data_IF_954365976783
#
_entry.id   IF_954365976783
#
_cell.length_a   1.000
_cell.length_b   1.000
_cell.length_c   1.000
_cell.angle_alpha   90.00
_cell.angle_beta   90.00
_cell.angle_gamma   90.00
#
_symmetry.space_group_name_H-M   'P 1'
#
loop_
_entity.id
_entity.type
_entity.pdbx_description
1 polymer ?
#
# COMPACT_ATOMS: atom_id res chain seq x y z
N UNK A 1 -5.47 -20.29 2.22
CA UNK A 1 -4.28 -20.07 2.89
C UNK A 1 -3.45 -21.32 3.13
N UNK A 2 -1.96 -21.06 2.95
CA UNK A 2 -1.07 -22.44 3.24
C UNK A 2 -0.89 -22.19 4.30
N UNK A 3 0.04 -23.04 5.16
CA UNK A 3 1.13 -22.97 6.21
C UNK A 3 1.85 -21.91 6.26
N UNK A 4 3.16 -21.76 5.13
CA UNK A 4 3.72 -20.84 4.43
C UNK A 4 3.36 -19.24 4.25
N UNK A 5 2.47 -19.58 3.89
CA UNK A 5 1.56 -17.69 3.86
C UNK A 5 1.11 -17.65 4.75
N UNK A 6 0.48 -18.42 5.63
CA UNK A 6 0.12 -17.96 7.00
C UNK A 6 1.21 -17.26 7.86
N UNK A 7 2.54 -18.40 7.79
CA UNK A 7 3.82 -17.89 8.48
C UNK A 7 4.43 -16.50 7.95
N UNK A 8 4.47 -16.09 6.59
CA UNK A 8 4.98 -15.24 5.90
C UNK A 8 3.94 -14.00 6.98
N UNK A 9 2.40 -14.08 6.66
CA UNK A 9 1.66 -12.84 6.94
C UNK A 9 2.07 -12.62 8.90
N UNK A 10 1.97 -13.72 9.46
CA UNK A 10 2.54 -12.92 10.76
C UNK A 10 4.26 -12.40 11.25
N UNK A 11 4.63 -12.54 9.95
CA UNK A 11 6.19 -12.18 10.36
C UNK A 11 6.21 -10.50 9.78
N UNK A 12 5.25 -10.68 8.55
CA UNK A 12 4.74 -9.51 8.60
C UNK A 12 4.33 -8.34 9.17
N UNK A 13 3.80 -8.68 10.02
CA UNK A 13 2.67 -7.97 11.12
C UNK A 13 3.26 -7.62 11.95
N UNK A 14 4.42 -8.54 12.79
CA UNK A 14 5.23 -8.09 13.74
C UNK A 14 6.16 -6.99 13.21
N UNK A 15 6.34 -6.55 11.66
CA UNK A 15 6.88 -5.95 11.11
C UNK A 15 6.67 -4.26 10.86
N UNK A 16 4.79 -4.83 10.91
CA UNK A 16 4.15 -3.06 10.88
C UNK A 16 4.01 -3.47 9.13
N UNK A 17 4.16 -4.65 8.69
CA UNK A 17 3.78 -4.60 7.09
C UNK A 17 2.16 -5.42 7.14
N UNK A 18 2.07 -5.19 5.86
CA UNK A 18 0.95 -6.62 5.15
C UNK A 18 0.95 -6.89 3.28
N UNK A 19 0.47 -7.75 3.37
CA UNK A 19 0.25 -8.25 1.79
C UNK A 19 -1.25 -7.60 1.48
N UNK A 20 -0.85 -6.69 0.81
CA UNK A 20 -2.07 -5.99 -0.13
C UNK A 20 -2.30 -6.94 -1.64
N UNK A 21 -3.40 -6.93 -1.66
CA UNK A 21 -3.56 -8.47 -2.94
C UNK A 21 -4.52 -7.48 -4.03
N UNK A 22 -4.18 -7.37 -4.98
CA UNK A 22 -5.15 -6.84 -6.22
C UNK A 22 -6.08 -8.13 -6.32
N UNK A 23 -7.54 -8.03 -6.24
CA UNK A 23 -8.36 -8.88 -6.26
C UNK A 23 -8.70 -9.06 -7.91
N UNK A 24 -8.69 -10.78 -8.29
CA UNK A 24 -8.78 -10.70 -10.03
C UNK A 24 -7.35 -10.36 -11.09
N UNK A 25 -6.28 -9.71 -10.16
CA UNK A 25 -4.95 -9.41 -11.21
C UNK A 25 -3.68 -10.73 -10.49
N UNK A 26 -4.03 -11.25 -9.68
CA UNK A 26 -2.78 -12.04 -8.98
C UNK A 26 -1.58 -11.48 -8.29
N UNK A 27 -1.05 -10.04 -8.83
CA UNK A 27 -0.69 -9.06 -7.87
C UNK A 27 -1.02 -9.08 -6.68
N UNK A 28 0.10 -9.18 -6.36
CA UNK A 28 0.81 -9.08 -4.46
C UNK A 28 1.69 -8.49 -3.97
N UNK A 29 1.63 -6.97 -3.03
CA UNK A 29 2.50 -6.28 -2.44
C UNK A 29 2.59 -6.40 -1.22
N UNK A 30 3.90 -6.56 -1.18
CA UNK A 30 4.18 -6.02 0.69
C UNK A 30 4.49 -4.46 1.12
N UNK A 31 3.70 -4.25 1.61
CA UNK A 31 2.94 -2.49 2.33
C UNK A 31 2.69 -2.63 3.54
N UNK A 32 2.94 -1.05 3.80
CA UNK A 32 3.03 -0.67 5.60
C UNK A 32 1.50 -0.86 5.92
N UNK A 33 0.93 -1.36 6.87
CA UNK A 33 0.00 -1.83 7.48
C UNK A 33 -1.72 -1.02 7.28
N UNK A 34 -0.76 0.13 7.36
CA UNK A 34 -1.90 1.28 6.91
C UNK A 34 -2.09 2.05 5.34
N UNK A 35 -1.29 1.42 4.24
CA UNK A 35 -1.95 1.60 2.93
C UNK A 35 -2.79 1.54 2.38
N UNK A 36 -3.89 0.87 2.59
CA UNK A 36 -5.71 0.20 2.53
C UNK A 36 -6.36 1.56 2.71
N UNK A 37 -5.70 2.14 4.19
CA UNK A 37 -6.64 3.45 4.53
C UNK A 37 -6.15 4.57 3.71
N UNK A 38 -5.28 4.56 3.51
CA UNK A 38 -4.16 5.81 2.75
C UNK A 38 -5.01 5.67 1.42
N UNK A 39 -5.20 4.76 1.22
CA UNK A 39 -5.49 4.47 -0.46
C UNK A 39 -6.78 4.74 -0.64
N UNK A 40 -7.88 4.49 0.37
CA UNK A 40 -9.27 4.66 0.69
C UNK A 40 -9.68 6.31 1.21
N UNK A 41 -8.98 6.96 1.67
CA UNK A 41 -8.81 8.40 1.67
C UNK A 41 -8.40 8.83 0.53
N UNK A 42 -7.26 8.65 -0.25
CA UNK A 42 -6.92 9.19 -1.33
C UNK A 42 -8.08 9.36 -2.57
N UNK A 43 -8.49 8.26 -3.09
CA UNK A 43 -9.53 7.89 -3.52
C UNK A 43 -10.61 8.53 -3.67
N UNK A 44 -10.96 8.40 -2.14
CA UNK A 44 -12.62 8.49 -1.67
C UNK A 44 -12.63 10.01 -0.92
N UNK A 45 -11.52 10.19 0.16
CA UNK A 45 -11.95 11.06 0.94
C UNK A 45 -11.34 12.20 0.20
N UNK A 46 -10.09 12.28 -0.34
CA UNK A 46 -9.83 13.73 -1.46
C UNK A 46 -10.56 13.63 -2.68
N UNK A 47 -11.20 12.38 -2.48
CA UNK A 47 -11.81 12.41 -4.35
C UNK A 47 -10.01 12.51 -5.18
N UNK A 48 -8.85 12.03 -5.32
CA UNK A 48 -8.00 11.95 -6.24
C UNK A 48 -8.40 10.67 -7.30
N UNK A 49 -8.10 11.02 -8.28
CA UNK A 49 -7.68 9.95 -9.33
C UNK A 49 -7.06 9.14 -9.27
N UNK A 50 -5.77 8.89 -8.49
CA UNK A 50 -4.37 8.38 -8.46
C UNK A 50 -4.04 8.12 -6.78
N UNK A 51 -3.66 6.99 -6.19
CA UNK A 51 -2.88 6.79 -5.01
C UNK A 51 -1.70 6.07 -4.83
N UNK A 52 -0.98 6.44 -4.29
CA UNK A 52 0.84 6.13 -4.81
C UNK A 52 0.89 5.35 -3.36
N UNK A 53 1.62 4.17 -3.13
CA UNK A 53 2.46 3.70 -2.26
C UNK A 53 3.85 2.64 -3.01
N UNK A 54 4.25 2.45 -1.84
CA UNK A 54 6.04 1.47 -1.80
C UNK A 54 5.19 -0.05 -1.69
N UNK A 55 5.81 -0.85 -2.65
CA UNK A 55 5.98 -1.80 -2.57
C UNK A 55 7.49 -2.38 -2.26
N UNK A 56 7.01 -2.70 -0.84
CA UNK A 56 8.39 -3.32 0.31
C UNK A 56 8.71 -4.47 0.15
N UNK A 57 8.68 -5.30 -0.94
CA UNK A 57 8.72 -6.93 -1.60
C UNK A 57 10.42 -6.58 -2.01
N UNK A 58 10.99 -7.81 -1.57
CA UNK A 58 12.61 -7.67 -1.67
C UNK A 58 12.59 -8.09 -3.10
N UNK A 59 12.15 -8.91 -4.10
CA UNK A 59 12.13 -9.30 -5.64
C UNK A 59 12.09 -7.50 -6.43
N UNK A 60 11.59 -6.73 -6.08
CA UNK A 60 10.84 -5.51 -7.02
C UNK A 60 10.65 -4.75 -6.20
N UNK A 61 11.19 -3.53 -5.40
CA UNK A 61 11.02 -2.84 -4.26
C UNK A 61 10.65 -1.70 -5.73
N UNK A 62 9.69 -0.61 -5.54
CA UNK A 62 9.27 0.43 -5.50
C UNK A 62 8.00 0.97 -5.53
N UNK A 63 6.85 2.66 -5.77
CA UNK A 63 6.48 3.31 -5.99
C UNK A 63 5.62 2.35 -6.97
N UNK A 64 4.07 1.93 -6.29
CA UNK A 64 3.42 2.16 -7.15
C UNK A 64 2.20 2.90 -7.57
N UNK A 65 1.57 3.19 -8.52
CA UNK A 65 0.65 4.11 -8.67
C UNK A 65 -0.97 3.32 -9.10
N UNK A 66 -1.64 3.16 -7.73
CA UNK A 66 -3.13 3.06 -8.18
C UNK A 66 -4.06 3.87 -8.62
N UNK A 67 -4.49 3.49 -9.99
CA UNK A 67 -5.44 4.60 -10.82
C UNK A 67 -6.90 4.31 -10.35
N UNK A 68 -8.02 4.79 -10.18
CA UNK A 68 -8.99 4.93 -9.37
C UNK A 68 -10.12 3.76 -10.21
N UNK A 69 -9.51 4.73 -11.73
CA UNK A 69 -10.78 4.33 -12.85
C UNK A 69 -10.64 2.78 -13.54
N UNK A 70 -9.61 1.88 -13.37
CA UNK A 70 -9.33 0.46 -13.81
C UNK A 70 -9.25 0.06 -12.77
N UNK A 71 -8.67 0.17 -11.49
CA UNK A 71 -7.74 0.17 -10.28
C UNK A 71 -6.09 -0.92 -11.10
N UNK A 72 -5.64 -0.21 -12.27
CA UNK A 72 -4.46 -0.73 -12.62
C UNK A 72 -3.00 0.09 -11.99
N UNK A 73 -2.53 -0.73 -11.42
CA UNK A 73 -1.00 -0.33 -11.21
C UNK A 73 0.12 -0.01 -11.83
N UNK A 74 0.65 1.18 -12.10
CA UNK A 74 2.10 1.11 -12.68
C UNK A 74 2.99 1.20 -11.25
N UNK A 75 4.36 0.87 -12.03
CA UNK A 75 5.31 0.72 -11.08
C UNK A 75 6.73 1.09 -11.53
N UNK A 76 7.32 2.29 -10.37
CA UNK A 76 8.74 2.56 -10.48
C UNK A 76 9.67 1.85 -9.58
N UNK A 77 10.51 1.08 -10.53
CA UNK A 77 11.52 0.89 -9.42
C UNK A 77 12.60 1.70 -8.68
N UNK A 78 12.95 1.43 -7.64
CA UNK A 78 13.60 2.15 -6.75
C UNK A 78 15.13 1.15 -6.73
N UNK A 79 16.36 1.96 -6.81
CA UNK A 79 17.42 1.61 -6.14
C UNK A 79 17.55 1.51 -4.63
N UNK A 80 17.96 1.14 -3.66
CA UNK A 80 18.23 1.09 -2.34
C UNK A 80 17.80 2.02 -1.71
N UNK A 81 18.90 3.34 -2.19
CA UNK A 81 18.77 4.18 -1.62
C UNK A 81 17.23 5.27 -1.84
N UNK A 82 17.13 5.44 -2.80
CA UNK A 82 15.69 5.93 -3.04
C UNK A 82 14.58 5.52 -2.43
N UNK A 83 15.02 3.98 -2.39
CA UNK A 83 13.87 3.10 -1.39
C UNK A 83 13.97 3.06 0.28
N UNK A 84 14.95 3.75 0.57
CA UNK A 84 15.10 4.12 2.25
C UNK A 84 14.35 5.27 2.60
N UNK A 85 14.61 6.01 1.52
CA UNK A 85 14.04 7.63 1.54
C UNK A 85 12.26 7.68 1.36
N UNK A 86 12.06 6.83 0.56
CA UNK A 86 10.88 6.61 -0.24
C UNK A 86 9.75 6.06 0.97
N UNK A 87 10.19 4.81 1.61
CA UNK A 87 9.68 4.20 3.28
C UNK A 87 9.59 5.22 3.91
N UNK A 88 10.57 5.58 4.09
CA UNK A 88 10.55 6.66 5.59
C UNK A 88 9.79 7.90 5.42
N UNK A 89 9.62 8.74 4.25
CA UNK A 89 8.04 9.45 3.60
C UNK A 89 6.90 9.03 3.62
N UNK A 90 6.42 7.77 3.22
CA UNK A 90 5.52 6.90 3.46
C UNK A 90 5.00 6.62 4.89
N UNK A 91 6.27 5.91 5.77
CA UNK A 91 5.86 5.80 7.16
C UNK A 91 4.81 6.87 7.48
N UNK A 92 5.64 8.13 8.00
CA UNK A 92 4.84 9.02 8.16
C UNK A 92 3.97 9.65 7.77
N UNK A 93 3.31 9.44 6.95
CA UNK A 93 2.58 9.40 6.37
C UNK A 93 1.46 8.44 6.84
N UNK A 94 1.31 6.93 6.61
CA UNK A 94 0.55 6.15 6.69
C UNK A 94 0.07 6.23 8.14
N UNK A 95 1.32 6.46 9.28
CA UNK A 95 0.55 6.47 10.64
C UNK A 95 -0.39 7.34 11.07
N UNK A 96 -1.03 8.46 10.05
CA UNK A 96 -1.90 9.10 10.33
C UNK A 96 -3.22 8.41 9.62
N UNK A 97 -2.83 7.43 8.91
CA UNK A 97 -4.35 6.58 8.81
C UNK A 97 -4.41 5.25 9.50
N UNK A 98 -4.82 5.35 10.69
CA UNK A 98 -4.52 4.39 12.09
C UNK A 98 -5.76 3.70 11.62
N UNK A 99 -6.98 4.07 11.06
CA UNK A 99 -8.57 3.61 10.49
C UNK A 99 -8.88 3.58 9.15
N UNK A 100 -10.06 2.90 8.98
CA UNK A 100 -10.69 2.94 7.90
C UNK A 100 -11.83 4.14 8.20
N UNK A 101 -11.64 5.55 7.55
CA UNK A 101 -12.50 6.63 7.45
C UNK A 101 -13.48 6.53 6.57
N UNK A 102 -14.90 5.82 7.59
CA UNK A 102 -16.20 5.70 7.06
C UNK A 102 -17.00 7.31 7.43
N UNK A 103 -16.35 8.39 6.66
CA UNK A 103 -16.72 9.84 6.85
C UNK A 103 -17.83 9.89 5.50
N UNK A 104 -19.17 10.03 5.77
CA UNK A 104 -19.78 11.03 4.34
C UNK A 104 -19.03 12.40 4.36
N UNK A 105 -18.70 12.53 3.01
CA UNK A 105 -18.32 13.85 2.67
C UNK A 105 -19.48 15.12 2.83
N UNK A 106 -19.51 16.27 3.53
CA UNK A 106 -20.53 17.20 3.83
C UNK A 106 -20.85 17.65 2.10
N UNK A 107 -21.97 17.53 1.53
CA UNK A 107 -21.78 18.35 0.26
C UNK A 107 -21.82 19.80 0.22
#
# INVERSE_FOLDING_TARGET
>A
MNKEELIELRELKKRGLTKLKLVGTGYAFIVHKNIQYKISHDLIGEGKELSEFIDRSENEPGRCHLYKTNLHVTKDLFIPEELNEAIKEEDQIAIKFDKAIDKKIPE
#
